data_IF_719798238708
#
_entry.id   IF_719798238708
#
_cell.length_a   1.000
_cell.length_b   1.000
_cell.length_c   1.000
_cell.angle_alpha   90.00
_cell.angle_beta   90.00
_cell.angle_gamma   90.00
#
_symmetry.space_group_name_H-M   'P 1'
#
loop_
_entity.id
_entity.type
_entity.pdbx_description
1 polymer ?
#
# COMPACT_ATOMS: atom_id res chain seq x y z
N UNK A 1 4.29 -10.86 8.72
CA UNK A 1 3.87 -9.39 8.45
C UNK A 1 2.48 -9.66 7.64
N UNK A 2 1.54 -8.46 8.00
CA UNK A 2 0.14 -8.29 7.53
C UNK A 2 0.17 -8.46 6.06
N UNK A 3 -0.91 -8.46 5.57
CA UNK A 3 -1.23 -8.17 4.11
C UNK A 3 -1.39 -6.68 3.90
N UNK A 4 -1.92 -5.81 4.37
CA UNK A 4 -1.46 -4.21 4.97
C UNK A 4 0.09 -3.83 5.19
N UNK A 5 0.52 -4.52 5.74
CA UNK A 5 2.14 -4.30 5.79
C UNK A 5 3.07 -4.59 4.46
N UNK A 6 2.58 -5.45 3.67
CA UNK A 6 3.08 -5.88 2.37
C UNK A 6 2.54 -4.34 1.14
N UNK A 7 1.16 -4.37 1.54
CA UNK A 7 0.82 -3.43 0.79
C UNK A 7 1.40 -2.30 0.91
N UNK A 8 2.10 -1.70 1.66
CA UNK A 8 2.72 -0.65 2.31
C UNK A 8 3.97 -0.64 1.86
N UNK A 9 4.91 -1.55 1.63
CA UNK A 9 6.35 -1.88 0.81
C UNK A 9 6.11 -2.36 -0.17
N UNK A 10 5.15 -2.85 -0.81
CA UNK A 10 4.47 -2.43 -2.68
C UNK A 10 4.32 -1.34 -3.15
N UNK A 11 3.07 -0.29 -2.32
CA UNK A 11 3.47 1.20 -2.31
C UNK A 11 4.42 1.54 -2.41
N UNK A 12 5.64 1.77 -1.81
CA UNK A 12 6.76 2.71 -1.34
C UNK A 12 7.40 2.23 -2.52
N UNK A 13 7.37 1.22 -3.07
CA UNK A 13 8.57 0.11 -3.90
C UNK A 13 7.92 1.12 -5.10
N UNK A 14 6.38 1.02 -5.54
CA UNK A 14 5.83 2.01 -6.42
C UNK A 14 6.55 3.40 -6.67
N UNK A 15 6.35 4.11 -5.47
CA UNK A 15 6.63 5.66 -5.60
C UNK A 15 8.56 5.48 -5.89
N UNK A 16 9.31 4.65 -5.33
CA UNK A 16 10.47 4.71 -5.67
C UNK A 16 10.75 4.01 -7.28
N UNK A 17 10.14 3.30 -7.58
CA UNK A 17 10.12 3.42 -9.30
C UNK A 17 10.02 4.02 -10.15
N UNK A 18 8.62 5.15 -9.57
CA UNK A 18 8.18 6.15 -10.12
C UNK A 18 9.11 7.65 -10.44
N UNK A 19 10.05 7.42 -8.96
CA UNK A 19 11.11 8.40 -8.91
C UNK A 19 12.20 8.11 -10.14
N UNK A 20 12.03 6.80 -10.19
CA UNK A 20 13.31 7.20 -11.04
C UNK A 20 12.65 6.56 -13.13
N UNK A 21 11.68 6.82 -13.07
CA UNK A 21 10.98 7.05 -14.52
C UNK A 21 11.87 7.89 -15.79
N UNK A 22 12.56 9.17 -15.09
CA UNK A 22 13.36 9.81 -15.54
C UNK A 22 14.83 9.38 -16.15
N UNK A 23 15.43 8.25 -15.55
CA UNK A 23 16.34 7.81 -15.56
C UNK A 23 16.65 6.70 -16.63
N UNK A 24 17.48 6.61 -17.29
CA UNK A 24 17.98 5.64 -18.22
C UNK A 24 19.18 4.21 -17.43
N UNK A 25 18.11 3.60 -17.90
CA UNK A 25 17.39 2.46 -18.56
C UNK A 25 15.65 2.77 -17.09
N UNK A 26 14.66 3.47 -18.37
CA UNK A 26 13.29 3.64 -17.88
C UNK A 26 12.77 1.78 -16.89
N UNK A 27 12.85 2.48 -15.75
CA UNK A 27 12.12 1.09 -14.42
C UNK A 27 10.58 0.72 -15.76
N UNK A 28 10.23 -0.57 -15.59
CA UNK A 28 9.12 -1.38 -15.74
C UNK A 28 8.15 -1.15 -14.07
N UNK A 29 7.12 -0.33 -15.01
CA UNK A 29 6.12 0.01 -13.59
C UNK A 29 4.87 -1.33 -13.71
N UNK A 30 4.76 -1.77 -14.25
CA UNK A 30 3.19 -3.05 -14.44
C UNK A 30 3.88 -4.18 -13.07
N UNK A 31 4.95 -4.50 -13.48
CA UNK A 31 4.77 -5.43 -11.86
C UNK A 31 4.98 -5.02 -10.56
N UNK A 32 4.91 -3.91 -10.53
CA UNK A 32 4.69 -2.97 -9.08
C UNK A 32 3.11 -3.06 -8.71
N UNK A 33 2.44 -2.40 -10.22
CA UNK A 33 0.93 -2.29 -9.96
C UNK A 33 0.02 -3.93 -10.04
N UNK A 34 0.58 -5.12 -10.81
CA UNK A 34 0.33 -6.16 -10.28
C UNK A 34 0.47 -6.32 -9.17
N UNK A 35 1.27 -6.38 -8.01
CA UNK A 35 1.66 -6.45 -6.82
C UNK A 35 0.71 -6.21 -6.20
N UNK A 36 0.67 -5.04 -6.26
CA UNK A 36 -0.11 -4.16 -5.47
C UNK A 36 -1.84 -4.56 -5.85
N UNK A 37 -2.53 -5.04 -6.33
CA UNK A 37 -3.61 -5.95 -6.99
C UNK A 37 -3.78 -6.86 -6.39
N UNK A 38 -2.64 -7.82 -6.42
CA UNK A 38 -2.59 -9.05 -5.94
C UNK A 38 -2.33 -9.26 -4.25
N UNK A 39 -2.28 -7.93 -3.70
CA UNK A 39 -2.20 -8.00 -2.10
C UNK A 39 -3.60 -7.18 -1.93
N UNK A 40 -4.30 -6.28 -2.44
CA UNK A 40 -5.25 -6.23 -2.57
C UNK A 40 -6.60 -7.38 -2.27
N UNK A 41 -6.93 -7.63 -3.49
CA UNK A 41 -7.53 -8.83 -3.49
C UNK A 41 -7.51 -10.13 -2.17
N UNK A 42 -6.55 -10.13 -1.43
CA UNK A 42 -6.24 -10.77 -0.14
C UNK A 42 -6.70 -9.88 0.96
N UNK A 43 -6.75 -8.91 0.88
CA UNK A 43 -7.19 -7.57 1.69
C UNK A 43 -8.98 -8.91 2.44
N UNK A 44 -9.01 -8.43 3.68
CA UNK A 44 -9.96 -9.27 4.43
C UNK A 44 -11.47 -8.47 3.85
N UNK A 45 -12.64 -9.19 3.77
CA UNK A 45 -13.86 -8.68 3.28
C UNK A 45 -14.25 -7.53 4.03
N UNK A 46 -13.84 -7.89 5.17
CA UNK A 46 -14.47 -6.40 6.27
C UNK A 46 -13.63 -5.28 6.52
N UNK A 47 -12.52 -5.47 5.22
CA UNK A 47 -11.86 -4.24 5.40
C UNK A 47 -11.77 -3.27 4.89
N UNK A 48 -11.85 -1.78 5.25
CA UNK A 48 -12.58 -0.39 5.27
C UNK A 48 -12.32 -0.17 3.83
N UNK A 49 -13.59 0.50 3.80
CA UNK A 49 -14.30 1.14 2.33
C UNK A 49 -13.18 1.95 1.79
N UNK A 50 -13.00 2.99 2.55
CA UNK A 50 -12.03 4.41 1.87
C UNK A 50 -10.79 3.72 1.82
N UNK A 51 -10.18 2.64 2.45
CA UNK A 51 -8.99 1.76 1.86
C UNK A 51 -9.25 1.44 0.63
N UNK A 52 -10.49 0.46 0.37
CA UNK A 52 -10.57 -0.33 -0.67
C UNK A 52 -10.71 0.68 -1.95
N UNK A 53 -11.15 1.73 -1.40
CA UNK A 53 -11.32 3.01 -2.61
C UNK A 53 -10.48 3.51 -3.01
N UNK A 54 -9.69 4.18 -2.32
CA UNK A 54 -7.80 4.28 -2.70
C UNK A 54 -6.99 3.17 -3.40
N UNK A 55 -7.30 1.94 -3.25
CA UNK A 55 -6.80 1.25 -4.29
C UNK A 55 -6.98 0.81 -5.39
N UNK A 56 -9.05 0.67 -5.38
CA UNK A 56 -9.21 0.59 -6.52
C UNK A 56 -8.69 1.86 -7.53
N UNK A 57 -8.86 3.36 -6.94
CA UNK A 57 -8.71 4.34 -8.07
C UNK A 57 -7.15 4.71 -7.64
N UNK A 58 -6.26 3.71 -7.05
CA UNK A 58 -4.78 3.48 -7.72
C UNK A 58 -4.18 5.10 -6.82
N UNK A 59 -5.48 6.09 -5.89
CA UNK A 59 -4.31 6.89 -5.09
C UNK A 59 -3.63 6.54 -4.00
N UNK A 60 -2.49 5.84 -4.71
CA UNK A 60 -1.75 4.93 -3.42
C UNK A 60 -1.16 5.82 -2.34
N UNK A 61 -1.12 7.22 -2.23
CA UNK A 61 -0.55 8.29 -1.33
C UNK A 61 -1.45 8.14 -0.18
N UNK A 62 -2.45 8.14 -0.90
CA UNK A 62 -4.03 7.85 0.56
C UNK A 62 -3.68 6.86 0.92
N UNK A 63 -3.79 5.78 0.26
CA UNK A 63 -3.74 3.90 0.84
C UNK A 63 -2.54 4.26 1.52
N UNK A 64 -1.62 4.60 1.42
CA UNK A 64 -0.34 4.55 2.51
C UNK A 64 -0.51 5.50 3.69
N UNK A 65 -1.18 6.94 3.72
CA UNK A 65 -1.27 7.41 4.83
C UNK A 65 -2.55 6.72 5.11
N UNK A 66 -3.47 6.19 4.89
CA UNK A 66 -4.50 5.09 5.92
C UNK A 66 -3.57 4.28 6.52
N UNK A 67 -2.64 3.33 5.65
CA UNK A 67 -2.62 2.17 6.26
C UNK A 67 -1.73 2.32 7.19
N UNK A 68 -1.02 3.83 7.29
CA UNK A 68 0.24 3.76 8.19
C UNK A 68 -0.28 4.59 9.36
N UNK A 69 -1.15 5.29 9.13
CA UNK A 69 -1.92 5.93 10.35
C UNK A 69 -2.48 4.73 11.28
N UNK A 70 -3.36 3.38 10.78
CA UNK A 70 -4.16 2.57 11.72
C UNK A 70 -2.50 1.82 12.22
N UNK A 71 -1.40 1.57 11.71
CA UNK A 71 -1.02 1.14 12.35
C UNK A 71 0.39 1.63 13.63
N UNK A 72 0.46 3.23 13.44
CA UNK A 72 0.27 3.58 14.36
C UNK A 72 -0.59 3.63 15.51
N UNK A 73 -2.12 3.89 15.64
CA UNK A 73 -2.82 3.60 16.10
C UNK A 73 -2.84 2.09 17.07
N UNK A 74 -2.36 1.33 16.11
CA UNK A 74 -2.37 -0.53 16.87
C UNK A 74 -0.85 -0.26 18.04
N UNK A 75 -0.08 0.73 17.32
CA UNK A 75 1.00 0.44 18.10
C UNK A 75 0.89 1.76 19.34
N UNK A 76 0.68 2.38 18.99
CA UNK A 76 -0.05 3.25 20.57
C UNK A 76 -0.75 2.84 21.28
N UNK A 77 -2.32 1.85 21.21
CA UNK A 77 -3.19 0.97 21.69
C UNK A 77 -2.83 -0.62 22.23
N UNK A 78 -1.54 -0.84 21.70
CA UNK A 78 -0.88 -2.44 21.98
C UNK A 78 -0.76 -2.37 23.58
N UNK A 79 -0.56 -1.47 24.65
CA UNK A 79 -0.28 -2.05 25.60
C UNK A 79 -1.99 -1.63 26.49
N UNK A 80 -2.79 -2.49 26.71
CA UNK A 80 -3.96 -2.46 28.00
C UNK A 80 -4.54 -3.77 28.16
N UNK A 81 -3.90 -4.78 29.19
CA UNK A 81 -4.30 -6.38 29.48
C UNK A 81 -3.67 -6.71 29.37
#
# INVERSE_FOLDING_TARGET
MTTEQNLIGAIKELESAVAMVNVEPKPDLLPYFGRIDELTAQLPGDTNRELMHYLDKKSYAKALLFLEGQQEEVEKGGCLG
#
